data_IF_616987510477
#
_entry.id   IF_616987510477
#
_cell.length_a   1.000
_cell.length_b   1.000
_cell.length_c   1.000
_cell.angle_alpha   90.00
_cell.angle_beta   90.00
_cell.angle_gamma   90.00
#
_symmetry.space_group_name_H-M   'P 1'
#
loop_
_entity.id
_entity.type
_entity.pdbx_description
1 polymer ?
#
# COMPACT_ATOMS: atom_id res chain seq x y z
N UNK A 1 -16.00 -31.65 68.78
CA UNK A 1 -15.29 -30.68 67.89
C UNK A 1 -16.41 -29.52 67.04
N UNK A 2 -16.35 -28.40 67.14
CA UNK A 2 -16.69 -27.21 66.55
C UNK A 2 -18.11 -26.97 66.74
N UNK A 3 -18.34 -26.10 67.61
CA UNK A 3 -19.53 -25.38 67.73
C UNK A 3 -19.43 -23.53 68.33
N UNK A 4 -19.45 -23.05 67.86
CA UNK A 4 -18.35 -21.75 68.45
C UNK A 4 -18.77 -20.28 67.74
N UNK A 5 -19.75 -19.13 68.18
CA UNK A 5 -19.83 -17.48 68.01
C UNK A 5 -20.01 -17.27 66.46
N UNK A 6 -21.81 -16.90 66.38
CA UNK A 6 -22.34 -15.69 66.35
C UNK A 6 -22.25 -14.55 65.29
N UNK A 7 -22.86 -14.22 64.60
CA UNK A 7 -22.93 -13.43 63.39
C UNK A 7 -23.11 -12.24 64.04
N UNK A 8 -21.98 -11.19 63.37
CA UNK A 8 -21.91 -9.30 63.69
C UNK A 8 -22.63 -8.79 62.64
N UNK A 9 -23.92 -8.83 62.78
CA UNK A 9 -24.64 -7.75 61.79
C UNK A 9 -23.46 -6.32 61.56
N UNK A 10 -23.97 -6.30 60.69
CA UNK A 10 -22.89 -4.89 60.08
C UNK A 10 -23.69 -3.74 59.66
N UNK A 11 -23.19 -2.93 60.34
CA UNK A 11 -23.60 -1.19 59.87
C UNK A 11 -23.25 -0.48 59.01
N UNK A 12 -24.12 -0.35 57.57
CA UNK A 12 -23.94 0.77 56.19
C UNK A 12 -24.55 1.70 56.91
N UNK A 13 -23.94 2.94 57.08
CA UNK A 13 -24.44 4.24 57.16
C UNK A 13 -25.30 4.59 55.85
N UNK A 14 -26.60 4.74 56.34
CA UNK A 14 -27.30 5.18 55.04
C UNK A 14 -27.05 5.91 54.14
N UNK A 15 -26.26 6.93 55.29
CA UNK A 15 -25.76 8.80 54.41
C UNK A 15 -24.91 8.66 53.47
N UNK A 16 -24.00 7.76 54.10
CA UNK A 16 -22.60 7.67 53.15
C UNK A 16 -23.23 6.86 51.97
N UNK A 17 -24.02 6.07 51.68
CA UNK A 17 -24.25 4.85 50.86
C UNK A 17 -24.85 6.07 50.38
N UNK A 18 -25.64 7.00 50.21
CA UNK A 18 -26.75 7.69 49.09
C UNK A 18 -25.66 8.49 48.97
N UNK A 19 -24.76 9.06 48.96
CA UNK A 19 -23.65 10.10 48.62
C UNK A 19 -22.69 9.74 48.14
N UNK A 20 -22.01 8.50 48.01
CA UNK A 20 -21.50 7.44 47.91
C UNK A 20 -21.81 7.23 46.18
N UNK A 21 -23.26 7.03 46.30
CA UNK A 21 -24.04 7.10 45.00
C UNK A 21 -23.94 7.67 44.04
N UNK A 22 -24.34 9.05 44.52
CA UNK A 22 -24.61 10.72 43.86
C UNK A 22 -22.97 10.91 43.58
N UNK A 23 -21.96 10.71 44.60
CA UNK A 23 -20.64 10.81 43.66
C UNK A 23 -20.49 9.68 42.55
N UNK A 24 -20.78 8.49 42.21
CA UNK A 24 -20.72 7.63 41.71
C UNK A 24 -21.42 7.95 40.10
N UNK A 25 -22.90 8.42 40.31
CA UNK A 25 -23.27 9.08 38.89
C UNK A 25 -22.35 10.30 38.66
N UNK A 26 -22.07 11.34 39.51
CA UNK A 26 -21.41 12.23 38.51
C UNK A 26 -19.90 11.95 38.20
N UNK A 27 -19.38 11.18 38.34
CA UNK A 27 -18.23 10.43 37.74
C UNK A 27 -18.56 9.28 36.75
N UNK A 28 -19.37 8.80 36.65
CA UNK A 28 -20.32 8.10 35.63
C UNK A 28 -20.29 9.26 34.17
N UNK A 29 -21.38 10.57 34.26
CA UNK A 29 -22.02 11.13 33.79
C UNK A 29 -20.71 12.20 33.15
N UNK A 30 -19.84 12.38 34.24
CA UNK A 30 -18.74 13.52 33.50
C UNK A 30 -17.20 12.46 32.66
N UNK A 31 -17.71 11.06 32.74
CA UNK A 31 -17.09 9.78 32.00
C UNK A 31 -17.69 10.07 30.98
N UNK A 32 -18.76 10.16 30.62
CA UNK A 32 -19.86 9.53 29.09
C UNK A 32 -19.72 11.28 28.45
N UNK A 33 -19.53 12.49 29.40
CA UNK A 33 -19.28 13.62 28.80
C UNK A 33 -17.69 14.09 27.69
N UNK A 34 -16.68 12.67 28.36
CA UNK A 34 -15.26 13.41 27.82
C UNK A 34 -15.13 12.14 26.95
N UNK A 35 -16.01 11.36 26.81
CA UNK A 35 -16.23 10.25 25.28
C UNK A 35 -16.59 11.01 24.30
N UNK A 36 -16.97 12.23 24.19
CA UNK A 36 -17.21 13.16 22.59
C UNK A 36 -15.65 13.62 22.62
N UNK A 37 -15.00 12.65 22.42
CA UNK A 37 -13.57 13.22 21.53
C UNK A 37 -13.77 13.60 20.43
N UNK A 38 -13.87 14.65 20.38
CA UNK A 38 -13.59 15.63 19.10
C UNK A 38 -12.50 14.28 18.08
N UNK A 39 -13.07 13.73 17.16
CA UNK A 39 -12.84 13.57 16.11
C UNK A 39 -12.76 14.06 15.10
N UNK A 40 -12.10 14.61 14.96
CA UNK A 40 -11.15 15.57 13.67
C UNK A 40 -11.05 14.61 12.75
N UNK A 41 -12.05 13.84 12.28
CA UNK A 41 -11.44 12.76 11.29
C UNK A 41 -12.10 14.19 9.96
N UNK A 42 -11.48 14.24 9.35
CA UNK A 42 -11.14 14.39 7.50
C UNK A 42 -12.59 14.02 7.17
N UNK A 43 -13.75 14.90 7.00
CA UNK A 43 -14.51 14.09 5.90
C UNK A 43 -14.14 14.44 4.55
N UNK A 44 -13.33 13.74 4.16
CA UNK A 44 -12.43 13.19 2.68
C UNK A 44 -13.84 13.16 1.88
N UNK A 45 -14.00 14.18 1.02
CA UNK A 45 -15.13 13.63 -0.51
C UNK A 45 -14.34 12.94 -0.97
N UNK A 46 -14.73 11.81 -1.09
CA UNK A 46 -13.99 11.09 -2.04
C UNK A 46 -14.22 11.44 -3.61
N UNK A 47 -15.71 11.86 -3.91
CA UNK A 47 -16.07 12.28 -5.11
C UNK A 47 -15.68 13.53 -5.78
N UNK A 48 -14.83 14.60 -4.71
CA UNK A 48 -14.36 15.89 -5.28
C UNK A 48 -12.42 15.59 -5.16
N UNK A 49 -12.17 14.60 -4.59
CA UNK A 49 -10.65 14.62 -4.22
C UNK A 49 -10.53 15.02 -5.89
N UNK A 50 -9.19 15.84 -6.29
CA UNK A 50 -8.38 15.34 -7.28
C UNK A 50 -7.63 13.96 -7.41
N UNK A 51 -7.96 12.98 -8.01
CA UNK A 51 -6.84 11.54 -8.00
C UNK A 51 -6.02 11.62 -9.39
N UNK A 52 -5.26 10.91 -9.93
CA UNK A 52 -4.35 10.81 -10.70
C UNK A 52 -5.14 9.55 -11.46
N UNK A 53 -5.38 9.21 -12.86
CA UNK A 53 -6.21 8.53 -13.08
C UNK A 53 -5.79 7.34 -13.19
N UNK A 54 -5.25 6.39 -12.67
CA UNK A 54 -4.09 5.01 -12.99
C UNK A 54 -4.60 4.09 -13.76
N UNK A 55 -3.55 3.63 -14.49
CA UNK A 55 -3.78 2.41 -15.46
C UNK A 55 -3.72 1.05 -13.96
N UNK A 56 -3.62 -0.07 -14.39
CA UNK A 56 -3.48 -0.88 -13.93
C UNK A 56 -2.59 -1.24 -13.30
N UNK A 57 -1.19 -0.65 -13.54
CA UNK A 57 -0.21 -0.95 -13.22
C UNK A 57 0.52 -2.84 -12.72
N UNK A 58 0.28 -3.13 -14.02
CA UNK A 58 0.62 -4.63 -14.38
C UNK A 58 2.08 -4.45 -13.69
N UNK A 59 2.95 -5.04 -12.72
CA UNK A 59 4.35 -5.43 -12.65
C UNK A 59 4.94 -7.14 -12.23
N UNK A 60 5.50 -7.68 -13.44
CA UNK A 60 6.07 -9.17 -13.35
C UNK A 60 7.95 -8.87 -12.81
N UNK A 61 7.87 -9.49 -12.03
CA UNK A 61 9.12 -9.70 -11.17
C UNK A 61 9.20 -11.02 -10.82
N UNK A 62 10.68 -11.42 -11.62
CA UNK A 62 11.71 -12.95 -11.10
C UNK A 62 11.68 -13.06 -9.84
N UNK A 63 10.71 -13.75 -9.08
CA UNK A 63 10.76 -14.51 -7.44
C UNK A 63 12.21 -15.64 -7.43
N UNK A 64 12.36 -16.03 -8.61
CA UNK A 64 13.37 -17.59 -8.32
C UNK A 64 13.60 -18.09 -9.89
N UNK A 65 14.75 -18.82 -9.88
CA UNK A 65 14.77 -19.55 -11.22
C UNK A 65 13.47 -20.50 -11.77
N UNK A 66 12.12 -20.02 -10.71
CA UNK A 66 11.42 -21.09 -11.52
C UNK A 66 9.76 -20.48 -11.45
N UNK A 67 9.37 -19.22 -10.93
CA UNK A 67 8.48 -18.45 -10.18
C UNK A 67 8.43 -16.91 -11.04
N UNK A 68 7.54 -16.43 -11.51
CA UNK A 68 7.68 -15.11 -11.54
C UNK A 68 6.40 -14.77 -10.74
N UNK A 69 6.60 -13.39 -9.98
CA UNK A 69 5.48 -12.68 -9.14
C UNK A 69 5.08 -11.89 -10.28
N UNK A 70 3.55 -11.79 -10.58
CA UNK A 70 2.84 -10.88 -10.88
C UNK A 70 1.46 -10.24 -10.14
N UNK A 71 1.94 -9.08 -10.21
CA UNK A 71 1.02 -8.13 -9.47
C UNK A 71 0.17 -6.68 -10.20
N UNK A 72 -1.14 -6.44 -9.37
CA UNK A 72 -1.15 -5.27 -10.29
C UNK A 72 -2.35 -4.67 -9.02
N UNK A 73 -2.81 -3.61 -10.11
CA UNK A 73 -3.59 -2.34 -8.91
C UNK A 73 -5.19 -3.22 -8.72
N UNK A 74 -5.81 -3.29 -7.66
CA UNK A 74 -7.08 -3.06 -7.56
C UNK A 74 -7.76 -1.33 -7.68
N UNK A 75 -8.54 -1.01 -8.48
CA UNK A 75 -9.12 0.65 -8.78
C UNK A 75 -9.82 0.85 -8.40
N UNK A 76 -10.28 1.63 -8.24
CA UNK A 76 -11.14 2.89 -7.18
C UNK A 76 -12.27 2.48 -8.25
N UNK A 77 -12.50 2.63 -9.40
CA UNK A 77 -13.13 2.30 -10.61
C UNK A 77 -13.74 0.87 -10.74
N UNK A 78 -13.24 0.04 -10.27
CA UNK A 78 -13.56 -1.50 -10.04
C UNK A 78 -14.60 -1.55 -9.22
N UNK A 79 -15.35 -2.27 -10.11
CA UNK A 79 -16.62 -3.08 -8.69
C UNK A 79 -16.30 -3.57 -7.86
N UNK A 80 -16.90 -3.50 -6.62
CA UNK A 80 -16.76 -4.75 -5.75
C UNK A 80 -16.56 -6.14 -6.35
N UNK A 81 -15.70 -7.17 -6.07
CA UNK A 81 -16.08 -8.27 -6.68
C UNK A 81 -15.07 -8.59 -7.97
N UNK A 82 -14.80 -7.90 -8.01
CA UNK A 82 -13.68 -7.87 -9.69
C UNK A 82 -12.94 -8.83 -9.32
N UNK A 83 -12.53 -9.66 -10.56
CA UNK A 83 -12.00 -10.94 -10.60
C UNK A 83 -10.80 -10.28 -11.89
N UNK A 84 -9.88 -11.32 -11.78
CA UNK A 84 -8.47 -10.57 -12.77
C UNK A 84 -8.55 -11.89 -13.46
N UNK A 85 -8.19 -12.65 -15.02
CA UNK A 85 -7.52 -13.59 -15.58
C UNK A 85 -6.17 -12.76 -15.82
N UNK A 86 -5.39 -13.54 -15.96
CA UNK A 86 -3.61 -13.34 -16.49
C UNK A 86 -3.44 -14.17 -17.29
N UNK A 87 -2.29 -13.91 -18.21
CA UNK A 87 -2.27 -13.75 -19.27
C UNK A 87 -0.54 -13.44 -19.50
N UNK A 88 -0.04 -14.70 -19.69
CA UNK A 88 1.33 -14.71 -20.85
C UNK A 88 1.88 -14.70 -22.36
N UNK A 89 2.21 -14.10 -22.82
CA UNK A 89 2.51 -14.29 -24.40
C UNK A 89 0.85 -14.24 -24.93
N UNK A 90 -0.18 -13.72 -24.91
CA UNK A 90 -1.03 -13.85 -25.52
C UNK A 90 -2.08 -14.98 -24.57
N UNK A 91 -1.61 -15.84 -24.06
CA UNK A 91 -2.29 -17.06 -23.65
C UNK A 91 -2.43 -17.18 -22.06
N UNK A 92 -3.79 -17.03 -21.85
CA UNK A 92 -4.47 -16.97 -20.44
C UNK A 92 -3.63 -18.54 -19.73
N UNK A 93 -3.41 -17.74 -18.63
CA UNK A 93 -2.78 -18.73 -17.83
C UNK A 93 -3.17 -19.26 -16.48
N UNK A 94 -4.13 -18.46 -15.98
CA UNK A 94 -5.14 -18.75 -14.79
C UNK A 94 -6.28 -19.09 -15.17
N UNK A 95 -6.61 -20.63 -15.07
CA UNK A 95 -7.67 -21.66 -15.17
C UNK A 95 -9.18 -21.15 -14.02
N UNK A 96 -9.17 -20.01 -13.19
CA UNK A 96 -10.14 -19.54 -12.95
C UNK A 96 -9.76 -17.82 -12.44
N UNK A 97 -10.38 -16.96 -12.58
CA UNK A 97 -10.02 -15.48 -12.67
C UNK A 97 -10.05 -15.69 -10.67
N UNK A 98 -8.63 -14.68 -10.99
CA UNK A 98 -7.80 -14.50 -9.27
C UNK A 98 -9.02 -13.64 -8.26
N UNK A 99 -9.60 -13.89 -7.57
CA UNK A 99 -10.62 -13.73 -6.65
C UNK A 99 -10.12 -12.63 -5.53
N UNK A 100 -9.10 -13.86 -5.19
CA UNK A 100 -8.24 -13.52 -3.50
C UNK A 100 -7.18 -12.34 -3.92
N UNK A 101 -7.14 -11.19 -3.96
CA UNK A 101 -6.31 -10.52 -4.16
C UNK A 101 -5.69 -10.10 -5.27
N UNK A 102 -4.77 -9.08 -5.76
CA UNK A 102 -4.39 -8.87 -6.92
C UNK A 102 -2.98 -8.85 -7.12
N UNK A 103 -2.81 -10.05 -6.88
CA UNK A 103 -1.31 -10.79 -7.35
C UNK A 103 -1.38 -12.95 -8.01
N UNK A 104 -0.60 -13.00 -9.20
CA UNK A 104 -0.25 -14.16 -9.24
C UNK A 104 1.06 -14.41 -9.24
N UNK A 105 1.38 -16.20 -8.77
CA UNK A 105 2.68 -16.51 -9.30
C UNK A 105 2.57 -17.59 -10.47
N UNK A 106 3.05 -16.96 -11.57
CA UNK A 106 3.12 -18.02 -12.71
C UNK A 106 4.66 -18.81 -12.59
N UNK A 107 4.68 -20.10 -12.87
CA UNK A 107 5.61 -21.06 -12.87
C UNK A 107 6.79 -20.87 -14.48
N UNK A 108 6.98 -19.94 -14.41
CA UNK A 108 7.54 -19.59 -15.62
C UNK A 108 9.23 -19.69 -15.26
N UNK A 109 10.42 -21.02 -15.98
CA UNK A 109 11.01 -20.75 -15.58
C UNK A 109 12.55 -20.65 -16.69
N UNK A 110 11.78 -19.75 -17.74
CA UNK A 110 12.62 -19.40 -19.25
C UNK A 110 13.04 -18.16 -18.76
N UNK A 111 13.90 -18.14 -19.29
CA UNK A 111 15.11 -16.76 -18.82
C UNK A 111 14.30 -15.51 -20.39
N UNK A 112 13.28 -16.16 -21.36
CA UNK A 112 13.60 -15.22 -22.16
C UNK A 112 12.33 -13.74 -21.66
N UNK A 113 12.42 -12.95 -22.60
CA UNK A 113 11.07 -11.79 -22.23
C UNK A 113 9.94 -12.55 -22.38
N UNK A 114 8.91 -12.18 -21.40
CA UNK A 114 7.43 -12.92 -21.38
C UNK A 114 7.06 -11.05 -21.12
N UNK A 115 5.65 -11.41 -21.54
CA UNK A 115 4.38 -9.78 -21.93
C UNK A 115 3.94 -11.01 -20.54
N UNK A 116 3.06 -10.18 -20.17
CA UNK A 116 1.58 -10.29 -19.05
C UNK A 116 0.84 -9.37 -19.10
N UNK A 117 -0.54 -10.11 -19.66
CA UNK A 117 -1.59 -9.35 -19.65
C UNK A 117 -2.48 -9.45 -18.56
N UNK A 118 -3.04 -8.17 -17.79
CA UNK A 118 -4.06 -8.23 -16.42
C UNK A 118 -5.36 -7.91 -17.42
N UNK A 119 -6.59 -8.67 -16.92
CA UNK A 119 -8.06 -8.58 -17.51
C UNK A 119 -8.83 -8.38 -16.69
N UNK A 120 -10.03 -7.55 -16.40
CA UNK A 120 -10.83 -7.75 -15.35
C UNK A 120 -11.68 -8.88 -15.93
N UNK A 121 -12.61 -9.46 -14.69
CA UNK A 121 -14.02 -10.05 -15.20
C UNK A 121 -14.50 -9.41 -13.84
N UNK A 122 -15.68 -9.21 -14.95
CA UNK A 122 -16.88 -8.17 -13.75
C UNK A 122 -18.01 -8.60 -14.07
N UNK A 123 -19.04 -9.30 -13.18
CA UNK A 123 -19.79 -10.10 -12.94
C UNK A 123 -19.58 -11.51 -13.93
N UNK A 124 -18.83 -12.30 -13.79
CA UNK A 124 -18.38 -13.19 -14.77
C UNK A 124 -17.93 -13.03 -16.46
N UNK A 125 -18.07 -11.72 -16.41
CA UNK A 125 -17.44 -11.14 -17.81
C UNK A 125 -16.37 -10.61 -17.66
N UNK A 126 -15.76 -11.29 -18.79
CA UNK A 126 -14.03 -10.68 -19.02
C UNK A 126 -13.91 -9.33 -20.04
N UNK A 127 -13.67 -8.21 -19.53
CA UNK A 127 -13.36 -7.48 -19.90
C UNK A 127 -12.24 -6.62 -20.61
N UNK A 128 -11.67 -5.70 -21.09
CA UNK A 128 -10.48 -5.15 -21.72
C UNK A 128 -10.79 -3.71 -21.13
N UNK A 129 -11.42 -3.17 -20.05
CA UNK A 129 -11.48 -2.28 -19.75
C UNK A 129 -10.70 -2.07 -18.93
N UNK A 130 -9.58 -1.26 -18.77
CA UNK A 130 -8.76 -1.00 -17.51
C UNK A 130 -7.68 -1.86 -17.29
N UNK A 131 -7.41 -2.82 -18.67
CA UNK A 131 -6.60 -4.08 -18.55
C UNK A 131 -5.00 -2.84 -18.15
N UNK A 132 -3.74 -4.27 -18.07
CA UNK A 132 -2.64 -3.32 -18.07
C UNK A 132 -1.97 -5.02 -18.58
N UNK A 133 -0.23 -4.63 -19.25
CA UNK A 133 0.63 -5.14 -19.56
C UNK A 133 1.87 -4.82 -18.80
N UNK A 134 2.36 -5.48 -18.73
CA UNK A 134 3.91 -5.54 -18.23
C UNK A 134 4.86 -6.92 -19.06
N UNK A 135 5.89 -6.49 -19.22
CA UNK A 135 7.23 -7.02 -20.27
C UNK A 135 8.23 -7.59 -19.41
N UNK A 136 8.07 -8.13 -18.67
CA UNK A 136 9.41 -8.62 -17.63
C UNK A 136 10.29 -9.51 -18.62
N UNK A 137 11.60 -8.14 -18.67
CA UNK A 137 12.68 -8.39 -19.93
C UNK A 137 13.49 -10.19 -19.66
N UNK A 138 14.12 -10.40 -20.85
CA UNK A 138 14.95 -11.67 -21.03
C UNK A 138 15.84 -11.06 -19.68
N UNK A 139 16.71 -11.99 -19.05
CA UNK A 139 17.48 -12.26 -18.19
C UNK A 139 17.05 -11.06 -16.86
N UNK A 140 15.63 -11.13 -16.90
CA UNK A 140 15.76 -10.36 -15.51
C UNK A 140 16.15 -10.46 -14.07
N UNK A 141 16.67 -9.85 -13.55
CA UNK A 141 17.38 -10.03 -12.45
C UNK A 141 16.41 -10.55 -11.15
N UNK A 142 16.74 -11.31 -10.10
CA UNK A 142 15.57 -11.46 -8.93
C UNK A 142 15.35 -10.70 -8.11
N UNK A 143 13.72 -10.18 -7.58
CA UNK A 143 13.36 -9.52 -6.71
C UNK A 143 13.42 -8.12 -6.66
N UNK A 144 13.94 -7.88 -8.05
CA UNK A 144 13.60 -6.47 -8.55
C UNK A 144 13.51 -6.20 -9.67
N UNK A 145 13.27 -4.76 -10.20
CA UNK A 145 12.93 -4.08 -11.76
C UNK A 145 14.67 -3.53 -11.65
N UNK A 146 14.99 -3.83 -12.77
CA UNK A 146 16.43 -2.65 -13.07
C UNK A 146 15.93 -2.02 -13.96
N UNK A 147 16.28 -0.31 -13.56
CA UNK A 147 15.81 0.85 -14.14
C UNK A 147 17.41 1.23 -14.50
N UNK A 148 17.55 1.44 -16.14
CA UNK A 148 19.08 1.97 -16.79
C UNK A 148 18.78 3.59 -16.60
N UNK A 149 20.03 4.11 -16.06
CA UNK A 149 19.76 5.11 -15.23
C UNK A 149 21.20 5.89 -16.44
N UNK A 150 20.80 7.09 -16.79
CA UNK A 150 21.56 7.66 -17.65
C UNK A 150 22.21 8.26 -17.17
N UNK A 151 23.66 8.24 -16.09
CA UNK A 151 24.45 9.12 -14.94
C UNK A 151 25.12 10.26 -16.26
N UNK A 152 25.04 11.54 -14.88
CA UNK A 152 25.67 12.49 -15.54
C UNK A 152 26.96 12.57 -15.42
N UNK A 153 27.88 13.49 -16.21
CA UNK A 153 29.11 13.58 -16.01
C UNK A 153 29.97 14.06 -15.11
N UNK A 154 30.92 13.38 -14.56
CA UNK A 154 31.63 14.26 -13.29
C UNK A 154 32.04 15.81 -13.90
N UNK A 155 31.90 16.22 -12.96
CA UNK A 155 31.97 18.10 -13.15
C UNK A 155 33.55 18.45 -12.38
N UNK A 156 33.98 19.52 -12.57
CA UNK A 156 34.92 19.96 -11.43
C UNK A 156 34.29 21.66 -11.03
N UNK A 157 34.50 21.74 -9.93
CA UNK A 157 34.23 23.21 -9.43
C UNK A 157 34.46 24.57 -9.70
N UNK A 158 34.99 26.06 -9.33
CA UNK A 158 35.94 26.90 -9.84
C UNK A 158 37.13 26.95 -8.98
N UNK A 159 36.88 26.11 -8.07
CA UNK A 159 38.15 26.06 -7.16
C UNK A 159 39.13 25.16 -7.49
N UNK A 160 38.52 23.79 -8.91
CA UNK A 160 39.63 22.89 -8.98
C UNK A 160 39.49 21.11 -8.46
N UNK A 161 38.35 21.63 -7.66
CA UNK A 161 37.74 20.28 -6.94
C UNK A 161 37.03 19.27 -7.72
N UNK A 162 37.60 17.94 -8.08
CA UNK A 162 36.31 17.44 -8.99
C UNK A 162 35.27 16.51 -7.93
N UNK A 163 33.93 16.72 -8.78
CA UNK A 163 33.15 16.18 -8.26
C UNK A 163 32.25 14.85 -8.88
N UNK A 164 31.61 14.06 -8.51
CA UNK A 164 31.05 12.39 -9.21
C UNK A 164 28.94 12.74 -9.13
N UNK A 165 28.41 12.30 -9.53
CA UNK A 165 27.33 12.21 -9.21
C UNK A 165 26.42 10.79 -8.59
N UNK A 166 25.75 10.86 -7.96
CA UNK A 166 25.30 10.01 -7.30
C UNK A 166 23.29 9.74 -7.51
N UNK A 167 22.57 8.70 -7.32
CA UNK A 167 21.28 8.79 -7.29
C UNK A 167 21.06 9.18 -6.05
N UNK A 168 20.04 10.02 -5.65
CA UNK A 168 19.15 10.83 -4.15
C UNK A 168 18.06 10.53 -4.31
N UNK A 169 17.23 10.74 -3.42
CA UNK A 169 16.04 11.47 -3.48
C UNK A 169 15.05 11.30 -4.98
N UNK A 170 13.85 10.50 -4.74
CA UNK A 170 13.32 10.57 -5.77
C UNK A 170 11.45 10.55 -5.45
N UNK A 171 10.78 10.73 -6.40
CA UNK A 171 9.52 11.12 -6.33
C UNK A 171 8.87 10.16 -7.44
N UNK A 172 7.38 10.20 -7.24
CA UNK A 172 6.72 9.90 -8.74
C UNK A 172 5.48 10.32 -9.12
N UNK A 173 5.01 10.82 -10.32
CA UNK A 173 4.03 11.35 -10.98
C UNK A 173 4.10 10.60 -12.57
N UNK A 174 2.38 10.76 -12.69
CA UNK A 174 2.30 10.49 -14.05
C UNK A 174 2.36 11.83 -14.85
N UNK A 175 3.55 12.05 -15.45
CA UNK A 175 4.00 13.09 -16.35
C UNK A 175 2.92 13.30 -17.88
N UNK A 176 3.08 12.14 -18.30
CA UNK A 176 2.63 12.25 -19.42
C UNK A 176 0.83 11.77 -19.61
N UNK A 177 0.24 11.39 -19.03
CA UNK A 177 -1.07 11.08 -19.06
C UNK A 177 -1.74 9.81 -19.45
N UNK A 178 -0.87 9.02 -18.97
CA UNK A 178 -1.08 7.87 -19.75
C UNK A 178 -1.64 6.52 -18.25
N UNK A 179 -1.28 7.20 -17.10
CA UNK A 179 -1.79 6.43 -16.15
C UNK A 179 -0.68 5.61 -15.62
N UNK A 180 0.38 5.16 -15.92
CA UNK A 180 1.80 4.81 -15.37
C UNK A 180 2.55 6.10 -14.51
N UNK A 181 2.87 5.32 -13.83
CA UNK A 181 4.55 6.93 -13.08
C UNK A 181 5.74 6.24 -13.42
N UNK A 182 6.29 7.91 -13.80
CA UNK A 182 7.66 8.25 -13.93
C UNK A 182 8.36 8.09 -12.91
N UNK A 183 9.41 8.02 -13.10
CA UNK A 183 10.33 8.06 -11.25
C UNK A 183 11.18 9.53 -11.62
N UNK A 184 10.66 10.60 -11.19
CA UNK A 184 11.36 12.01 -10.97
C UNK A 184 12.72 12.00 -10.18
N UNK A 185 13.90 11.16 -10.49
CA UNK A 185 15.24 11.20 -10.03
C UNK A 185 15.86 12.44 -9.35
N UNK A 186 16.45 12.70 -8.18
CA UNK A 186 17.33 13.76 -7.52
C UNK A 186 18.86 13.27 -7.91
N UNK A 187 19.68 13.59 -8.60
CA UNK A 187 21.03 13.70 -8.69
C UNK A 187 22.01 14.35 -8.00
N UNK A 188 22.62 14.05 -6.30
CA UNK A 188 23.63 14.09 -5.63
C UNK A 188 24.57 14.27 -6.16
N UNK A 189 25.58 15.68 -6.20
CA UNK A 189 27.04 15.39 -6.35
C UNK A 189 27.73 15.24 -4.86
N UNK A 190 28.27 14.50 -5.10
CA UNK A 190 29.76 14.17 -4.33
C UNK A 190 30.65 14.94 -3.24
N UNK A 191 30.04 16.63 -3.51
CA UNK A 191 30.35 17.78 -2.54
C UNK A 191 29.28 18.63 -2.38
N UNK A 192 28.30 17.73 -2.22
CA UNK A 192 26.71 18.01 -1.35
C UNK A 192 27.06 18.39 -0.14
N UNK A 193 26.44 19.52 0.48
CA UNK A 193 26.57 20.09 2.30
C UNK A 193 25.27 20.07 2.19
N UNK A 194 25.39 20.31 3.92
CA UNK A 194 24.65 20.30 4.87
C UNK A 194 24.41 22.10 5.17
N UNK A 195 24.03 22.70 5.74
CA UNK A 195 23.65 23.78 5.67
C UNK A 195 24.83 25.18 7.05
N UNK A 196 25.67 23.74 7.62
CA UNK A 196 25.99 24.46 8.75
C UNK A 196 27.87 24.75 8.49
#
# INVERSE_FOLDING_TARGET
MLLGLFEKQYSRNPRTEKDMRKHLYYLIASMLIITISLNARTNYNYKKLQRENLGRGVVAIRKDASTVTISWRYLSSDPMDTEFNVYRNGEKITSQPVSTGTLYNDAYTSRNAATYEVRPVVKGKETNHKNGRYTLPANAPTGYIRIPMNKPANGVTPAGDTYTYSPNDASIGDIDGDGEYEIILKWDPSNSHDNA
#
